data_IF_779003380023
#
_entry.id   IF_779003380023
#
_cell.length_a   1.000
_cell.length_b   1.000
_cell.length_c   1.000
_cell.angle_alpha   90.00
_cell.angle_beta   90.00
_cell.angle_gamma   90.00
#
_symmetry.space_group_name_H-M   'P 1'
#
loop_
_entity.id
_entity.type
_entity.pdbx_description
1 polymer ?
#
# COMPACT_ATOMS: atom_id res chain seq x y z
N UNK A 1 1.05 0.47 -19.21
CA UNK A 1 1.38 0.41 -17.92
C UNK A 1 -0.21 0.37 -17.27
N UNK A 2 0.12 -0.69 -16.47
CA UNK A 2 -1.25 -1.56 -15.90
C UNK A 2 -1.57 -0.58 -14.65
N UNK A 3 -2.11 0.52 -14.56
CA UNK A 3 -2.95 1.24 -13.98
C UNK A 3 -4.19 0.73 -13.94
N UNK A 4 -4.72 0.60 -12.59
CA UNK A 4 -6.46 0.14 -12.93
C UNK A 4 -7.03 1.38 -11.92
N UNK A 5 -8.21 1.75 -12.35
CA UNK A 5 -8.72 2.90 -11.65
C UNK A 5 -10.57 2.41 -11.37
N UNK A 6 -10.70 2.46 -10.36
CA UNK A 6 -12.15 2.46 -9.69
C UNK A 6 -11.91 3.39 -8.70
N UNK A 7 -14.01 3.59 -9.14
CA UNK A 7 -14.32 4.69 -8.71
C UNK A 7 -16.11 3.67 -8.25
N UNK A 8 -16.21 4.18 -6.81
CA UNK A 8 -17.85 4.18 -5.93
C UNK A 8 -18.71 5.07 -6.73
N UNK A 9 -19.92 4.87 -6.55
CA UNK A 9 -20.91 6.53 -6.77
C UNK A 9 -20.69 6.89 -5.42
N UNK A 10 -20.27 6.80 -4.53
CA UNK A 10 -20.03 7.75 -3.24
C UNK A 10 -19.05 8.53 -3.32
N UNK A 11 -17.92 8.62 -4.42
CA UNK A 11 -17.29 9.25 -4.91
C UNK A 11 -15.49 8.67 -4.63
N UNK A 12 -15.72 7.63 -3.82
CA UNK A 12 -14.68 6.91 -3.69
C UNK A 12 -13.70 6.41 -4.59
N UNK A 13 -12.54 6.56 -4.74
CA UNK A 13 -11.46 6.36 -5.71
C UNK A 13 -10.45 5.06 -4.89
N UNK A 14 -10.19 4.34 -5.78
CA UNK A 14 -9.16 3.20 -5.61
C UNK A 14 -8.46 3.40 -7.32
N UNK A 15 -6.99 3.16 -6.54
CA UNK A 15 -6.18 3.15 -7.90
C UNK A 15 -5.41 2.17 -7.63
N UNK A 16 -4.59 0.83 -8.37
CA UNK A 16 -3.75 -0.24 -8.15
C UNK A 16 -3.26 -0.01 -9.32
N UNK A 17 -1.75 -0.88 -9.32
CA UNK A 17 -0.46 -0.79 -9.81
C UNK A 17 -0.18 -1.99 -10.06
N UNK A 18 -0.27 -2.91 -10.51
CA UNK A 18 0.43 -4.29 -10.80
C UNK A 18 1.56 -4.05 -11.42
N UNK A 19 2.71 -4.99 -10.73
CA UNK A 19 4.17 -5.44 -11.38
C UNK A 19 4.64 -4.00 -12.25
N UNK A 20 4.12 -2.32 -11.25
CA UNK A 20 4.75 -1.13 -11.87
C UNK A 20 4.61 -0.22 -10.54
N UNK A 21 5.18 0.51 -10.67
CA UNK A 21 5.30 1.84 -9.28
C UNK A 21 4.11 2.85 -10.28
N UNK A 22 3.74 3.82 -8.84
CA UNK A 22 3.00 4.96 -9.33
C UNK A 22 4.20 5.90 -9.72
N UNK A 23 3.96 6.90 -11.33
CA UNK A 23 4.27 7.94 -11.86
C UNK A 23 5.24 8.84 -11.02
N UNK A 24 6.26 9.69 -11.26
CA UNK A 24 6.85 10.52 -10.89
C UNK A 24 7.14 10.36 -9.17
N UNK A 25 6.87 9.56 -8.64
CA UNK A 25 7.53 8.59 -7.53
C UNK A 25 8.69 8.52 -7.46
N UNK A 26 9.67 8.43 -7.02
CA UNK A 26 11.09 7.76 -6.37
C UNK A 26 11.12 7.12 -5.42
N UNK A 27 11.58 5.50 -5.14
CA UNK A 27 11.69 4.67 -4.22
C UNK A 27 12.20 5.21 -3.26
N UNK A 28 11.80 5.49 -1.88
CA UNK A 28 12.62 5.76 -0.41
C UNK A 28 13.42 5.10 -0.79
N UNK A 29 14.33 6.21 -1.29
CA UNK A 29 16.60 5.79 -0.46
C UNK A 29 16.50 5.62 0.68
N UNK A 30 16.59 4.32 1.32
CA UNK A 30 16.78 4.34 3.25
C UNK A 30 17.92 3.92 3.82
N UNK A 31 18.69 4.27 4.41
CA UNK A 31 19.73 3.67 5.16
C UNK A 31 18.94 2.81 6.28
N UNK A 32 17.57 3.23 6.67
CA UNK A 32 17.09 2.52 8.09
C UNK A 32 16.05 2.26 7.97
N UNK A 33 16.07 0.71 8.24
CA UNK A 33 14.47 -0.26 8.11
C UNK A 33 13.73 -0.69 9.35
N UNK A 34 12.60 -0.75 9.91
CA UNK A 34 11.71 -1.32 10.80
C UNK A 34 10.94 -2.39 10.55
N UNK A 35 12.33 -3.54 10.69
CA UNK A 35 12.01 -5.02 10.52
C UNK A 35 11.41 -5.75 11.04
N UNK A 36 10.00 -6.33 10.76
CA UNK A 36 9.55 -7.51 11.77
C UNK A 36 9.22 -8.60 10.78
N UNK A 37 9.35 -10.00 11.38
CA UNK A 37 9.12 -11.24 10.78
C UNK A 37 8.19 -11.56 11.55
N UNK A 38 6.80 -12.35 10.18
CA UNK A 38 6.02 -12.64 10.29
C UNK A 38 5.56 -14.13 10.13
N UNK A 39 5.11 -14.87 10.69
CA UNK A 39 4.38 -16.59 10.50
C UNK A 39 4.56 -16.77 9.04
N UNK A 40 5.33 -17.49 8.31
CA UNK A 40 4.75 -17.93 7.26
C UNK A 40 3.52 -18.12 6.57
N UNK A 41 2.69 -17.79 5.56
CA UNK A 41 1.63 -18.05 5.10
C UNK A 41 1.32 -18.85 4.17
N UNK A 42 0.47 -19.01 3.30
CA UNK A 42 0.25 -20.52 2.29
C UNK A 42 -0.25 -19.56 0.63
N UNK A 43 -0.12 -18.29 1.03
CA UNK A 43 -0.49 -16.90 -0.09
C UNK A 43 0.45 -17.43 -1.11
N UNK A 44 0.06 -17.79 -2.51
CA UNK A 44 1.45 -17.62 -3.45
C UNK A 44 1.41 -16.55 -4.55
N UNK A 45 2.24 -15.33 -4.09
CA UNK A 45 2.36 -14.71 -4.78
C UNK A 45 2.40 -14.16 -6.43
N UNK A 46 1.76 -13.92 -7.38
CA UNK A 46 1.30 -13.66 -8.85
C UNK A 46 2.70 -12.49 -9.25
N UNK A 47 2.69 -11.85 -8.23
CA UNK A 47 3.08 -10.20 -8.47
C UNK A 47 4.66 -10.12 -7.82
N UNK A 48 5.73 -9.16 -8.29
CA UNK A 48 6.47 -8.56 -7.79
C UNK A 48 6.59 -7.57 -7.18
N UNK A 49 5.70 -6.87 -7.84
CA UNK A 49 5.54 -5.24 -6.87
C UNK A 49 4.11 -5.08 -7.64
N UNK A 50 3.40 -4.18 -6.00
CA UNK A 50 1.96 -4.11 -6.13
C UNK A 50 2.18 -2.21 -5.33
N UNK A 51 1.23 -1.29 -6.21
CA UNK A 51 0.97 -0.23 -5.31
C UNK A 51 -0.55 0.18 -5.21
N UNK A 52 -0.75 0.58 -4.27
CA UNK A 52 -2.25 1.12 -4.31
C UNK A 52 -3.02 2.33 -3.63
N UNK A 53 -3.85 3.29 -3.78
CA UNK A 53 -3.92 4.45 -3.99
C UNK A 53 -5.49 4.63 -3.58
N UNK A 54 -5.60 5.35 -2.61
CA UNK A 54 -7.06 5.62 -2.34
C UNK A 54 -7.44 7.09 -1.86
N UNK A 55 -8.84 7.66 -2.41
CA UNK A 55 -9.36 8.93 -2.17
C UNK A 55 -10.48 8.41 -1.63
N UNK A 56 -10.67 8.47 -0.50
CA UNK A 56 -12.56 8.11 0.40
C UNK A 56 -13.00 9.61 0.22
N UNK A 57 -14.29 10.22 -0.03
CA UNK A 57 -15.04 11.47 0.57
C UNK A 57 -15.13 10.95 2.05
N UNK A 58 -15.30 11.78 2.95
CA UNK A 58 -15.80 11.46 3.96
C UNK A 58 -16.26 13.00 5.00
N UNK A 59 -17.45 12.89 4.89
CA UNK A 59 -17.91 14.31 5.34
C UNK A 59 -17.35 15.64 4.51
N UNK A 60 -16.97 16.28 4.97
CA UNK A 60 -15.89 17.78 4.36
C UNK A 60 -14.75 17.71 4.21
N UNK A 61 -14.04 16.10 4.48
CA UNK A 61 -12.86 15.94 3.99
C UNK A 61 -12.66 14.91 3.32
N UNK A 62 -11.23 14.47 2.66
CA UNK A 62 -10.89 13.63 1.60
C UNK A 62 -9.83 12.62 2.53
N UNK A 63 -10.67 11.24 3.19
CA UNK A 63 -9.59 10.13 3.38
C UNK A 63 -8.64 10.00 2.28
N UNK A 64 -6.96 10.18 2.54
CA UNK A 64 -6.32 9.38 1.25
C UNK A 64 -4.86 8.37 2.17
N UNK A 65 -4.61 8.10 1.06
CA UNK A 65 -3.47 7.14 1.48
C UNK A 65 -3.04 6.54 0.01
N UNK A 66 -1.61 6.71 -0.44
CA UNK A 66 -0.69 5.63 -1.45
C UNK A 66 0.14 4.76 -0.79
N UNK A 67 0.29 3.34 -0.93
CA UNK A 67 1.72 2.55 -0.60
C UNK A 67 1.81 1.75 -2.06
N UNK A 68 3.27 1.97 -1.56
CA UNK A 68 3.91 0.38 -2.67
C UNK A 68 4.91 -0.42 -1.73
N UNK A 69 5.04 -1.19 -2.33
CA UNK A 69 5.44 -2.54 -1.97
C UNK A 69 6.20 -3.36 -3.20
N UNK A 70 7.56 -4.11 -2.98
CA UNK A 70 7.80 -4.63 -3.18
C UNK A 70 8.10 -5.97 -2.80
N UNK A 71 7.95 -7.03 -3.47
CA UNK A 71 8.39 -8.98 -3.26
C UNK A 71 9.65 -9.40 -3.63
N UNK A 72 10.20 -9.64 -3.11
CA UNK A 72 11.80 -10.23 -2.99
C UNK A 72 11.89 -11.36 -2.48
N UNK A 73 11.20 -13.17 -3.26
CA UNK A 73 11.43 -14.06 -2.42
C UNK A 73 13.09 -14.89 -3.61
N UNK A 74 14.36 -14.42 -3.75
CA UNK A 74 15.36 -15.23 -4.07
C UNK A 74 15.49 -15.64 -2.65
N UNK A 75 15.44 -14.62 -1.70
CA UNK A 75 15.71 -14.97 -0.30
C UNK A 75 15.04 -15.88 0.46
N UNK A 76 15.09 -17.41 0.81
CA UNK A 76 14.65 -18.20 1.71
C UNK A 76 14.94 -17.44 3.29
N UNK A 77 13.85 -16.43 3.64
CA UNK A 77 13.81 -16.33 5.04
C UNK A 77 12.78 -17.39 6.27
N UNK A 78 13.15 -17.47 7.16
CA UNK A 78 12.02 -18.49 7.99
C UNK A 78 10.58 -17.88 8.27
N UNK A 79 10.31 -16.87 7.35
CA UNK A 79 8.90 -15.78 7.19
C UNK A 79 8.96 -15.08 6.49
N UNK A 80 8.20 -14.69 6.12
CA UNK A 80 8.10 -13.02 5.74
C UNK A 80 8.38 -12.38 6.29
N UNK A 81 9.39 -11.66 6.01
CA UNK A 81 10.46 -10.65 6.59
C UNK A 81 9.55 -9.17 6.03
N UNK A 82 8.80 -8.49 6.66
CA UNK A 82 8.34 -7.01 6.34
C UNK A 82 9.49 -5.86 6.28
N UNK A 83 9.64 -5.29 5.85
CA UNK A 83 10.98 -3.68 6.11
C UNK A 83 10.09 -2.57 5.54
N UNK A 84 10.04 -1.61 6.58
CA UNK A 84 9.41 -0.51 6.39
C UNK A 84 10.85 0.29 6.68
N UNK A 85 10.85 1.82 5.49
CA UNK A 85 11.43 2.75 5.78
C UNK A 85 11.30 3.62 7.10
N UNK A 86 12.36 4.16 8.19
CA UNK A 86 11.66 5.03 9.28
C UNK A 86 12.80 6.64 8.85
N UNK A 87 12.73 6.73 8.09
CA UNK A 87 13.63 8.00 7.94
C UNK A 87 12.54 8.70 7.36
N UNK A 88 12.65 10.00 8.13
CA UNK A 88 12.19 11.30 7.75
C UNK A 88 12.14 12.22 6.85
N UNK A 89 11.84 11.51 5.74
CA UNK A 89 11.56 12.47 4.28
C UNK A 89 10.65 13.58 4.75
N UNK A 90 11.11 14.90 4.13
CA UNK A 90 10.55 15.75 3.95
C UNK A 90 9.53 15.76 2.51
N UNK A 91 8.56 15.16 2.93
CA UNK A 91 7.60 14.57 1.26
C UNK A 91 8.04 16.23 -0.02
N UNK A 92 8.11 15.93 -0.86
CA UNK A 92 7.50 16.64 -2.20
C UNK A 92 6.17 16.15 -2.01
N UNK A 93 5.64 17.77 -3.03
CA UNK A 93 4.32 17.86 -2.86
C UNK A 93 3.86 16.45 -4.26
N UNK A 94 3.42 15.85 -4.38
CA UNK A 94 2.69 15.04 -4.87
C UNK A 94 1.25 15.45 -6.08
N UNK A 95 1.65 15.69 -7.37
CA UNK A 95 0.36 16.23 -8.10
C UNK A 95 -0.20 15.50 -8.67
N UNK A 96 -0.13 14.63 -8.90
CA UNK A 96 -0.87 12.78 -9.73
C UNK A 96 -1.72 12.23 -8.57
N UNK A 97 -1.50 12.54 -7.38
CA UNK A 97 -2.85 11.74 -6.64
C UNK A 97 -4.37 12.01 -6.95
N UNK A 98 -5.11 10.86 -6.17
CA UNK A 98 -6.14 10.84 -5.88
C UNK A 98 -7.06 12.18 -5.58
N UNK A 99 -6.03 12.81 -4.19
CA UNK A 99 -6.54 13.92 -3.69
C UNK A 99 -7.62 14.90 -4.49
N UNK A 100 -8.45 15.25 -3.58
CA UNK A 100 -8.70 16.80 -4.09
C UNK A 100 -7.74 17.96 -4.55
N UNK A 101 -7.92 18.59 -5.19
CA UNK A 101 -6.82 19.62 -5.01
C UNK A 101 -6.55 20.81 -4.22
N UNK A 102 -7.35 20.67 -3.19
CA UNK A 102 -7.25 21.25 -2.14
C UNK A 102 -6.69 21.04 -0.90
N UNK A 103 -6.43 19.22 -1.07
CA UNK A 103 -5.62 19.14 0.00
C UNK A 103 -4.02 18.52 -0.42
N UNK A 104 -3.31 19.05 0.16
CA UNK A 104 -1.64 18.79 -0.27
C UNK A 104 -1.38 17.18 0.00
N UNK A 105 -0.86 16.71 -1.09
CA UNK A 105 -0.25 15.45 -1.07
C UNK A 105 1.11 15.30 -0.61
N UNK A 106 1.80 14.70 0.59
CA UNK A 106 3.64 14.79 0.50
C UNK A 106 3.96 13.38 0.25
N UNK A 107 5.07 13.27 -0.33
CA UNK A 107 5.55 11.99 -0.32
C UNK A 107 6.45 11.62 0.77
N UNK A 108 6.78 9.93 0.84
CA UNK A 108 7.45 9.91 1.72
C UNK A 108 6.43 8.78 2.90
N UNK A 109 7.66 8.23 3.46
CA UNK A 109 7.16 7.74 5.03
C UNK A 109 7.14 8.69 6.40
N UNK A 110 5.90 8.48 6.53
CA UNK A 110 5.61 9.10 7.97
C UNK A 110 5.75 8.34 9.01
N UNK A 111 6.38 8.55 10.19
CA UNK A 111 6.81 7.54 11.40
C UNK A 111 5.47 7.06 11.89
N UNK A 112 4.00 8.67 12.11
CA UNK A 112 2.89 7.69 12.59
C UNK A 112 2.19 6.83 12.16
N UNK A 113 2.56 6.35 10.64
CA UNK A 113 1.78 5.33 9.84
C UNK A 113 2.40 4.11 10.13
N UNK A 114 3.48 4.15 9.86
CA UNK A 114 4.03 2.71 10.37
C UNK A 114 3.56 1.70 11.05
N UNK A 115 2.86 1.93 12.52
CA UNK A 115 1.97 1.15 13.18
C UNK A 115 0.86 0.42 12.25
N UNK A 116 0.28 1.18 11.45
CA UNK A 116 -0.82 0.36 10.51
C UNK A 116 -0.50 -0.48 9.79
N UNK A 117 0.63 -0.13 8.99
CA UNK A 117 1.55 -0.60 8.15
C UNK A 117 1.37 -2.24 8.64
N UNK A 118 2.43 -2.37 9.59
CA UNK A 118 2.31 -3.78 10.68
C UNK A 118 1.24 -4.23 11.09
N UNK A 119 0.38 -3.27 11.35
CA UNK A 119 -1.34 -4.38 11.73
C UNK A 119 -1.57 -4.56 10.78
N UNK A 120 -1.52 -4.20 9.51
CA UNK A 120 -2.25 -4.33 8.51
C UNK A 120 -1.84 -6.13 7.91
N UNK A 121 -0.08 -6.41 8.35
CA UNK A 121 0.39 -7.66 8.42
C UNK A 121 -0.34 -8.48 9.10
N UNK A 122 -0.52 -8.08 10.45
CA UNK A 122 -0.65 -9.31 11.26
C UNK A 122 -2.63 -9.16 11.16
N UNK A 123 -3.23 -8.29 10.54
CA UNK A 123 -4.56 -8.94 10.59
C UNK A 123 -5.16 -9.94 9.08
N UNK A 124 -3.70 -9.85 7.89
CA UNK A 124 -3.83 -11.14 7.27
C UNK A 124 -4.08 -12.38 7.68
N UNK A 125 -5.08 -13.23 6.86
CA UNK A 125 -5.12 -14.58 7.38
C UNK A 125 -4.21 -15.03 6.42
N UNK A 126 -3.12 -16.35 7.25
CA UNK A 126 -2.62 -16.87 6.71
C UNK A 126 -2.67 -17.42 4.73
N UNK A 127 -3.64 -17.29 4.67
CA UNK A 127 -3.86 -17.95 2.98
C UNK A 127 -3.27 -16.69 2.10
N UNK A 128 -3.23 -15.82 2.88
CA UNK A 128 -3.09 -14.33 2.16
C UNK A 128 -1.47 -14.15 1.81
N UNK A 129 -0.60 -14.03 3.35
CA UNK A 129 0.60 -13.87 3.20
C UNK A 129 1.46 -15.06 2.75
N UNK A 130 1.99 -15.11 2.06
CA UNK A 130 3.40 -15.04 1.48
C UNK A 130 4.52 -15.94 2.39
N UNK A 131 4.32 -17.49 1.99
CA UNK A 131 5.30 -18.40 2.66
C UNK A 131 6.73 -17.72 3.03
N UNK A 132 7.37 -17.10 2.50
CA UNK A 132 8.64 -16.24 2.44
C UNK A 132 8.67 -15.25 1.62
N UNK A 133 9.54 -14.63 1.65
CA UNK A 133 10.58 -13.66 0.84
C UNK A 133 10.81 -12.52 2.27
N UNK A 134 11.01 -11.44 1.36
CA UNK A 134 11.09 -9.74 1.91
C UNK A 134 10.23 -8.88 1.23
N UNK A 135 9.61 -8.45 2.00
CA UNK A 135 8.50 -7.59 1.39
C UNK A 135 8.78 -6.07 1.86
N UNK A 136 9.11 -5.17 1.07
CA UNK A 136 9.65 -3.94 1.57
C UNK A 136 8.79 -3.28 0.82
N UNK A 137 8.78 -1.97 1.34
CA UNK A 137 7.76 -0.95 1.11
C UNK A 137 8.61 0.25 0.77
N UNK A 138 7.96 0.67 -0.31
CA UNK A 138 9.09 1.67 -1.01
C UNK A 138 8.63 3.11 -1.56
N UNK A 139 7.48 3.14 -1.31
CA UNK A 139 7.38 4.28 -1.54
C UNK A 139 5.40 4.76 -0.91
N UNK A 140 5.34 5.72 -0.24
CA UNK A 140 4.12 6.14 0.14
C UNK A 140 3.70 7.19 0.18
N UNK A 141 2.56 7.99 0.02
CA UNK A 141 1.84 9.34 -0.05
C UNK A 141 1.11 9.26 0.84
N UNK A 142 0.73 10.63 1.67
CA UNK A 142 -0.06 10.89 2.55
C UNK A 142 -0.60 12.38 2.47
N UNK A 143 -1.93 12.47 2.80
CA UNK A 143 -2.29 13.75 2.88
C UNK A 143 -1.95 14.82 4.13
N UNK A 144 -1.83 16.16 3.60
CA UNK A 144 -1.57 16.89 5.18
C UNK A 144 -2.39 16.90 6.22
N UNK A 145 -3.91 16.51 5.49
CA UNK A 145 -5.35 16.86 6.51
C UNK A 145 -5.71 15.26 6.82
N UNK A 146 -5.94 14.34 5.36
CA UNK A 146 -6.74 13.66 5.60
C UNK A 146 -6.42 12.31 5.52
N UNK A 147 -5.08 11.85 6.13
CA UNK A 147 -4.39 10.90 6.02
C UNK A 147 -4.77 10.46 7.94
N UNK A 148 -4.75 8.61 7.77
CA UNK A 148 -4.55 7.95 9.14
C UNK A 148 -4.18 7.20 9.23
N UNK A 149 -3.69 6.75 9.85
CA UNK A 149 -3.56 5.02 10.53
C UNK A 149 -4.05 3.84 10.32
N UNK A 150 -5.41 3.83 9.76
CA UNK A 150 -6.48 2.64 9.84
C UNK A 150 -6.21 3.19 8.03
N UNK A 151 -6.17 4.42 7.19
CA UNK A 151 -6.45 3.90 5.67
C UNK A 151 -5.02 3.22 5.06
N UNK A 152 -3.67 3.35 6.55
CA UNK A 152 -2.48 3.09 5.77
C UNK A 152 -2.56 1.22 5.96
N UNK A 153 -3.58 0.72 7.33
CA UNK A 153 -3.42 -0.39 7.52
C UNK A 153 -4.57 -1.25 6.66
N UNK A 154 -5.52 -0.10 6.12
CA UNK A 154 -6.19 -0.95 5.09
C UNK A 154 -5.45 -1.15 3.38
N UNK A 155 -4.76 -0.30 3.42
CA UNK A 155 -3.72 -0.34 1.94
C UNK A 155 -2.75 -1.19 1.95
N UNK A 156 -2.37 -1.40 3.09
CA UNK A 156 -1.38 -2.78 3.46
C UNK A 156 -2.20 -4.10 2.94
N UNK A 157 -3.21 -4.19 3.29
CA UNK A 157 -4.18 -5.56 3.19
C UNK A 157 -4.29 -5.78 2.48
N UNK A 158 -4.82 -4.56 1.24
CA UNK A 158 -5.13 -4.51 0.00
C UNK A 158 -4.04 -5.10 -0.70
N UNK A 159 -2.80 -4.14 -0.63
CA UNK A 159 -1.31 -4.42 -1.48
C UNK A 159 -0.63 -5.74 -1.71
N UNK A 160 -1.34 -6.52 -0.09
CA UNK A 160 -0.81 -7.81 0.32
C UNK A 160 -1.69 -9.26 -0.66
N UNK A 161 -2.68 -8.50 -0.74
CA UNK A 161 -3.75 -9.71 -1.47
C UNK A 161 -3.80 -9.78 -2.46
N UNK A 162 -3.39 -8.25 -3.28
CA UNK A 162 -3.26 -7.96 -4.91
C UNK A 162 -2.07 -8.62 -5.06
N UNK A 163 -0.70 -9.18 -4.34
CA UNK A 163 0.45 -9.67 -4.71
C UNK A 163 0.01 -10.97 -4.96
N UNK A 164 -0.83 -11.77 -4.24
CA UNK A 164 -1.78 -12.92 -4.62
C UNK A 164 -2.79 -13.20 -5.66
N UNK A 165 -3.05 -11.94 -6.44
CA UNK A 165 -3.74 -11.81 -7.49
C UNK A 165 -3.61 -12.13 -9.04
N UNK A 166 -4.05 -13.27 -9.33
CA UNK A 166 -3.23 -13.76 -11.14
C UNK A 166 -4.38 -12.90 -11.80
N UNK A 167 -5.26 -12.24 -11.58
CA UNK A 167 -6.39 -11.34 -12.48
C UNK A 167 -6.12 -9.72 -12.40
N UNK A 168 -6.68 -8.83 -12.77
CA UNK A 168 -6.84 -7.37 -11.99
C UNK A 168 -8.38 -7.68 -12.03
N UNK A 169 -8.93 -6.73 -10.80
CA UNK A 169 -10.14 -6.95 -10.39
C UNK A 169 -10.93 -6.51 -11.46
N UNK A 170 -12.15 -7.65 -11.93
CA UNK A 170 -12.68 -6.57 -13.36
C UNK A 170 -14.35 -5.85 -12.86
N UNK A 171 -14.41 -5.50 -11.54
CA UNK A 171 -15.59 -4.51 -10.70
C UNK A 171 -14.86 -3.76 -9.43
N UNK A 172 -16.08 -3.14 -9.88
CA UNK A 172 -15.26 -2.00 -8.38
C UNK A 172 -15.36 -2.94 -7.13
N UNK A 173 -16.13 -3.32 -7.28
CA UNK A 173 -16.91 -4.10 -6.02
C UNK A 173 -15.47 -5.08 -5.37
N UNK A 174 -15.26 -5.59 -6.34
CA UNK A 174 -14.05 -6.69 -6.38
C UNK A 174 -12.94 -5.72 -6.03
N UNK A 175 -12.45 -4.90 -6.29
CA UNK A 175 -11.43 -4.11 -6.27
C UNK A 175 -11.32 -2.98 -4.81
N UNK A 176 -12.61 -2.96 -4.33
CA UNK A 176 -12.64 -2.59 -3.19
C UNK A 176 -12.43 -3.64 -2.01
N UNK A 177 -13.19 -4.41 -2.30
CA UNK A 177 -12.81 -5.80 -1.26
C UNK A 177 -11.87 -5.95 -0.72
N UNK A 178 -10.77 -5.87 -1.51
CA UNK A 178 -9.38 -5.83 -0.80
C UNK A 178 -8.91 -4.72 -0.02
N UNK A 179 -9.48 -3.77 0.39
CA UNK A 179 -9.30 -3.08 1.49
C UNK A 179 -10.00 -3.31 2.72
N UNK A 180 -11.08 -4.56 2.79
CA UNK A 180 -11.99 -5.07 3.89
C UNK A 180 -10.99 -5.80 4.81
N UNK A 181 -11.96 -6.27 5.97
CA UNK A 181 -11.39 -7.09 6.57
C UNK A 181 -11.86 -8.38 6.39
#
# INVERSE_FOLDING_TARGET
MSCHIFKKPSGTRLRLWLDQAPPSMDSTRCHLWESKVFVSGEGTPHRKSVAAEIARPVGGLTVYGLLSVTLDQSIKTQGLQVNVPIERTKGESWSLSLAPSYDKVLTGFAAEYIPGLFKGIEDLSEGALPSFGILSFDRMAHSDIGSSIDIFRELTRAIVRALAMKQVPETPDEAFALLEA
#
